data_IF_840915397231
#
_entry.id   IF_840915397231
#
_cell.length_a   1.000
_cell.length_b   1.000
_cell.length_c   1.000
_cell.angle_alpha   90.00
_cell.angle_beta   90.00
_cell.angle_gamma   90.00
#
_symmetry.space_group_name_H-M   'P 1'
#
loop_
_entity.id
_entity.type
_entity.pdbx_description
1 polymer ?
#
# COMPACT_ATOMS: atom_id res chain seq x y z
N UNK A 1 -4.53 20.44 35.80
CA UNK A 1 -4.55 18.86 35.56
C UNK A 1 -3.30 18.79 34.60
N UNK A 2 -3.06 18.21 34.86
CA UNK A 2 -1.34 17.73 34.03
C UNK A 2 -2.10 16.06 33.60
N UNK A 3 -2.85 16.04 32.50
CA UNK A 3 -2.64 14.24 32.39
C UNK A 3 -1.57 14.14 31.64
N UNK A 4 -0.53 13.63 32.36
CA UNK A 4 0.82 13.00 31.78
C UNK A 4 0.21 11.47 30.67
N UNK A 5 0.73 11.61 29.87
CA UNK A 5 0.67 11.45 28.37
C UNK A 5 1.61 10.70 28.64
N UNK A 6 2.03 9.20 29.53
CA UNK A 6 2.76 7.89 29.57
C UNK A 6 2.48 7.60 28.09
N UNK A 7 4.16 7.97 27.45
CA UNK A 7 4.47 7.59 26.47
C UNK A 7 4.28 5.91 26.57
N UNK A 8 3.79 5.70 25.54
CA UNK A 8 3.61 4.11 25.33
C UNK A 8 5.11 3.47 25.75
N UNK A 9 5.23 2.20 25.98
CA UNK A 9 6.60 1.62 26.43
C UNK A 9 7.17 1.37 24.88
N UNK A 10 6.41 0.78 23.53
CA UNK A 10 6.79 1.23 22.56
C UNK A 10 7.90 2.51 22.31
N UNK A 11 7.11 3.78 22.26
CA UNK A 11 7.94 4.83 22.00
C UNK A 11 9.25 4.81 22.43
N UNK A 12 9.05 4.68 23.82
CA UNK A 12 10.52 4.66 24.31
C UNK A 12 11.62 3.71 23.93
N UNK A 13 11.41 2.65 24.45
CA UNK A 13 12.15 1.36 22.83
C UNK A 13 12.48 2.14 21.35
N UNK A 14 12.21 2.99 21.29
CA UNK A 14 12.25 3.41 19.35
C UNK A 14 13.17 4.94 19.79
N UNK A 15 13.24 5.32 20.79
CA UNK A 15 14.37 6.11 20.90
C UNK A 15 15.48 6.69 21.24
N UNK A 16 15.44 4.77 21.71
CA UNK A 16 16.88 4.02 22.08
C UNK A 16 17.35 3.49 21.11
N UNK A 17 16.34 3.16 20.30
CA UNK A 17 17.10 2.56 18.68
C UNK A 17 17.69 3.42 17.64
N UNK A 18 17.50 4.58 17.56
CA UNK A 18 17.59 6.06 17.02
C UNK A 18 19.34 6.00 17.14
N UNK A 19 19.67 5.81 18.01
CA UNK A 19 21.14 6.41 18.38
C UNK A 19 22.22 6.07 18.21
N UNK A 20 22.32 4.54 17.21
CA UNK A 20 23.46 3.98 17.01
C UNK A 20 23.54 4.33 15.29
N UNK A 21 24.92 4.12 14.87
CA UNK A 21 24.95 4.00 13.21
C UNK A 21 24.52 3.35 12.34
N UNK A 22 23.51 4.20 11.38
CA UNK A 22 23.24 3.05 10.00
C UNK A 22 23.44 2.07 9.50
N UNK A 23 23.57 0.54 9.80
CA UNK A 23 23.94 -0.45 9.48
C UNK A 23 23.85 -0.46 7.82
N UNK A 24 24.90 -1.11 7.20
CA UNK A 24 24.35 -1.09 5.44
C UNK A 24 22.87 -2.01 5.34
N UNK A 25 22.28 -2.80 6.32
CA UNK A 25 21.10 -2.94 6.01
C UNK A 25 19.93 -1.81 6.75
N UNK A 26 20.00 -0.82 7.65
CA UNK A 26 19.28 -0.33 6.98
C UNK A 26 19.81 1.01 6.33
N UNK A 27 20.72 1.29 5.76
CA UNK A 27 20.55 2.22 4.16
C UNK A 27 20.17 1.13 3.22
N UNK A 28 20.49 0.56 2.93
CA UNK A 28 19.85 -0.62 1.66
C UNK A 28 17.87 -0.67 2.11
N UNK A 29 17.62 -0.90 3.21
CA UNK A 29 16.25 -0.51 3.57
C UNK A 29 15.89 0.49 2.87
N UNK A 30 16.21 1.92 3.38
CA UNK A 30 16.24 3.30 3.16
C UNK A 30 16.33 3.51 1.64
N UNK A 31 17.16 3.07 0.85
CA UNK A 31 17.25 2.98 -0.74
C UNK A 31 15.94 1.98 -1.23
N UNK A 32 15.81 0.95 -0.36
CA UNK A 32 14.78 0.54 -0.85
C UNK A 32 13.22 1.94 -1.19
N UNK A 33 13.15 1.70 0.12
CA UNK A 33 12.24 2.82 0.60
C UNK A 33 12.10 4.15 -0.60
N UNK A 34 13.20 4.88 -0.51
CA UNK A 34 13.56 5.98 -1.65
C UNK A 34 13.01 5.78 -2.86
N UNK A 35 13.29 4.37 -3.41
CA UNK A 35 13.19 4.19 -5.05
C UNK A 35 11.35 3.89 -5.13
N UNK A 36 10.78 3.45 -4.14
CA UNK A 36 9.59 2.83 -4.24
C UNK A 36 8.34 4.20 -4.11
N UNK A 37 9.12 5.41 -3.56
CA UNK A 37 8.34 6.48 -3.86
C UNK A 37 9.08 7.82 -5.21
N UNK A 38 10.19 7.65 -4.73
CA UNK A 38 10.56 8.96 -5.79
C UNK A 38 11.27 8.53 -7.33
N UNK A 39 11.28 7.24 -7.17
CA UNK A 39 11.42 6.29 -9.18
C UNK A 39 10.51 5.58 -9.36
N UNK A 40 9.49 5.92 -8.92
CA UNK A 40 7.77 5.21 -9.46
C UNK A 40 7.53 5.53 -10.90
N UNK A 41 8.08 6.65 -11.37
CA UNK A 41 7.70 7.01 -12.78
C UNK A 41 8.63 6.28 -13.98
N UNK A 42 10.24 5.86 -13.17
CA UNK A 42 10.86 5.56 -14.23
C UNK A 42 10.86 4.00 -14.43
N UNK A 43 10.97 3.79 -15.95
CA UNK A 43 11.08 2.64 -15.95
C UNK A 43 11.76 2.47 -17.39
N UNK A 44 12.58 1.51 -17.22
CA UNK A 44 13.56 1.10 -18.44
C UNK A 44 12.64 0.12 -19.55
N UNK A 45 12.10 1.01 -20.87
CA UNK A 45 11.52 -0.14 -21.94
C UNK A 45 12.40 -1.19 -22.45
N UNK A 46 11.96 -2.54 -22.09
CA UNK A 46 12.37 -3.23 -23.29
C UNK A 46 11.98 -4.31 -23.92
N UNK A 47 11.90 -3.73 -25.26
CA UNK A 47 11.04 -4.08 -26.34
C UNK A 47 9.49 -3.66 -26.19
N UNK A 48 8.41 -4.51 -25.39
CA UNK A 48 7.31 -4.12 -25.18
C UNK A 48 7.02 -3.82 -24.23
N UNK A 49 8.13 -4.50 -22.70
CA UNK A 49 7.55 -4.83 -21.80
C UNK A 49 8.83 -3.46 -20.68
N UNK A 50 8.11 -2.87 -19.68
CA UNK A 50 8.49 -1.73 -19.31
C UNK A 50 8.80 -2.75 -17.70
N UNK A 51 10.12 -2.52 -17.40
CA UNK A 51 11.35 -3.25 -16.20
C UNK A 51 11.34 -1.40 -15.12
N UNK A 52 10.31 -1.41 -14.16
CA UNK A 52 10.41 -0.23 -13.12
C UNK A 52 11.12 -0.57 -12.12
N UNK A 53 11.96 0.79 -12.20
CA UNK A 53 13.35 0.83 -11.28
C UNK A 53 13.15 1.01 -9.65
N UNK A 54 11.54 1.29 -9.35
CA UNK A 54 11.46 0.52 -8.01
C UNK A 54 11.22 -0.31 -7.63
N UNK A 55 11.06 -1.59 -8.97
CA UNK A 55 10.93 -2.81 -8.44
C UNK A 55 12.15 -3.35 -8.81
N UNK A 56 13.35 -2.66 -9.95
CA UNK A 56 14.53 -3.09 -9.64
C UNK A 56 15.45 -3.26 -8.37
N UNK A 57 15.12 -2.29 -7.69
CA UNK A 57 15.67 -1.99 -6.13
C UNK A 57 15.47 -2.67 -5.49
N UNK A 58 13.79 -2.52 -5.24
CA UNK A 58 13.20 -3.58 -4.36
C UNK A 58 14.09 -5.18 -4.23
N UNK A 59 14.02 -5.77 -5.45
CA UNK A 59 14.30 -7.08 -5.72
C UNK A 59 15.90 -7.30 -5.53
N UNK A 60 16.72 -6.02 -5.82
CA UNK A 60 18.12 -6.34 -5.65
C UNK A 60 18.14 -5.94 -3.98
N UNK A 61 17.72 -5.25 -3.62
CA UNK A 61 17.57 -4.95 -2.09
C UNK A 61 17.25 -6.02 -1.43
N UNK A 62 16.07 -6.53 -1.67
CA UNK A 62 15.64 -8.01 -1.08
C UNK A 62 16.78 -9.02 -1.30
N UNK A 63 17.64 -9.46 -1.99
CA UNK A 63 18.67 -9.92 -2.53
C UNK A 63 19.45 -10.14 -1.48
N UNK A 64 20.35 -8.67 -1.75
CA UNK A 64 21.42 -8.32 -0.97
C UNK A 64 21.14 -8.40 0.83
N UNK A 65 19.72 -8.22 1.33
CA UNK A 65 19.10 -8.60 2.88
C UNK A 65 19.16 -9.65 2.88
N UNK A 66 19.06 -10.46 2.04
CA UNK A 66 18.70 -12.24 1.96
C UNK A 66 20.42 -12.66 2.37
N UNK A 67 21.54 -12.41 1.42
CA UNK A 67 22.70 -12.85 1.51
C UNK A 67 23.31 -12.11 2.29
N UNK A 68 23.38 -10.51 3.17
CA UNK A 68 23.58 -10.30 4.48
C UNK A 68 23.08 -11.14 6.08
N UNK A 69 21.79 -11.95 5.29
CA UNK A 69 21.25 -12.73 6.68
C UNK A 69 20.44 -12.01 7.35
N UNK A 70 19.73 -10.35 6.82
CA UNK A 70 19.07 -9.54 7.51
C UNK A 70 17.58 -9.25 7.37
N UNK A 71 17.16 -10.32 6.58
CA UNK A 71 16.11 -10.79 6.67
C UNK A 71 16.11 -12.45 6.80
N UNK A 72 14.70 -13.18 7.05
CA UNK A 72 15.10 -14.47 7.09
C UNK A 72 13.66 -15.33 6.17
N UNK A 73 13.60 -16.28 5.64
CA UNK A 73 12.82 -17.01 4.97
C UNK A 73 11.45 -17.47 6.17
N UNK A 74 10.50 -17.51 5.79
CA UNK A 74 9.81 -17.76 7.02
C UNK A 74 9.06 -18.99 6.23
N UNK A 75 8.25 -20.40 7.06
CA UNK A 75 8.79 -21.37 6.71
C UNK A 75 7.01 -21.51 5.59
N UNK A 76 6.17 -20.98 7.06
CA UNK A 76 4.93 -20.86 6.91
C UNK A 76 4.36 -20.19 5.81
N UNK A 77 4.75 -18.61 5.68
CA UNK A 77 4.94 -18.25 3.97
C UNK A 77 5.36 -19.02 2.75
N UNK A 78 6.54 -19.88 2.75
CA UNK A 78 7.17 -20.56 2.14
C UNK A 78 5.92 -21.59 1.57
N UNK A 79 5.29 -22.12 2.13
CA UNK A 79 4.40 -23.46 2.31
C UNK A 79 3.49 -22.87 1.69
N UNK A 80 2.42 -21.77 1.91
CA UNK A 80 1.74 -20.78 1.52
C UNK A 80 1.94 -20.35 -0.18
N UNK A 81 2.66 -19.60 0.15
CA UNK A 81 3.18 -19.34 -1.34
C UNK A 81 3.42 -20.62 -2.39
N UNK A 82 4.23 -21.78 -1.76
CA UNK A 82 4.20 -22.75 -2.93
C UNK A 82 2.78 -23.41 -3.40
N UNK A 83 1.81 -23.58 -2.42
CA UNK A 83 0.50 -24.16 -2.44
C UNK A 83 -0.50 -23.05 -3.30
N UNK A 84 -0.10 -21.68 -3.16
CA UNK A 84 -0.65 -20.64 -3.82
C UNK A 84 -0.07 -20.94 -5.70
N UNK A 85 0.94 -21.31 -5.67
CA UNK A 85 1.56 -21.34 -7.16
C UNK A 85 1.36 -21.93 -7.88
N UNK A 86 1.08 -23.18 -7.32
CA UNK A 86 0.56 -24.63 -7.70
C UNK A 86 -0.52 -24.51 -8.26
N UNK A 87 -1.35 -23.78 -7.42
CA UNK A 87 -2.79 -23.58 -7.36
C UNK A 87 -2.95 -22.77 -8.76
N UNK A 88 -2.09 -21.53 -8.69
CA UNK A 88 -1.95 -20.40 -9.95
C UNK A 88 -1.68 -21.17 -11.61
N UNK A 89 -0.90 -21.86 -10.65
CA UNK A 89 -0.36 -22.87 -12.06
C UNK A 89 -1.23 -23.45 -13.04
N UNK A 90 -2.31 -24.36 -11.92
CA UNK A 90 -3.66 -25.25 -12.62
C UNK A 90 -3.92 -24.03 -13.73
N UNK A 91 -4.55 -22.91 -13.32
CA UNK A 91 -5.18 -22.10 -13.56
C UNK A 91 -4.33 -21.55 -15.12
N UNK A 92 -3.16 -21.88 -15.67
CA UNK A 92 -2.20 -21.29 -16.59
C UNK A 92 -2.40 -22.55 -17.48
N UNK A 93 -2.48 -24.05 -16.98
CA UNK A 93 -2.69 -24.88 -17.31
C UNK A 93 -4.00 -25.09 -18.22
N UNK A 94 -4.90 -24.40 -17.65
CA UNK A 94 -6.65 -24.90 -17.59
C UNK A 94 -7.50 -23.49 -18.36
N UNK A 95 -6.63 -22.87 -18.36
CA UNK A 95 -7.53 -21.07 -18.24
C UNK A 95 -7.84 -21.38 -19.62
N UNK A 96 -8.97 -20.53 -19.78
CA UNK A 96 -9.81 -20.66 -20.96
C UNK A 96 -9.65 -20.04 -22.40
N UNK A 97 -10.65 -19.75 -23.05
CA UNK A 97 -10.12 -19.20 -24.28
C UNK A 97 -9.17 -18.16 -24.70
N UNK A 98 -8.52 -17.59 -24.01
CA UNK A 98 -7.86 -16.62 -24.19
C UNK A 98 -6.25 -17.22 -23.61
N UNK A 99 -4.64 -17.06 -24.67
CA UNK A 99 -3.77 -17.15 -24.07
C UNK A 99 -3.33 -17.01 -22.96
N UNK A 100 -2.69 -17.57 -22.31
CA UNK A 100 -2.43 -17.16 -21.27
C UNK A 100 -1.05 -16.58 -21.52
N UNK A 101 -0.73 -15.07 -20.65
CA UNK A 101 -0.09 -14.53 -20.67
C UNK A 101 1.71 -15.13 -19.53
N UNK A 102 2.21 -15.82 -20.10
CA UNK A 102 3.24 -16.19 -18.85
C UNK A 102 4.32 -15.39 -18.57
N UNK A 103 4.55 -14.07 -19.38
CA UNK A 103 5.11 -12.86 -18.54
C UNK A 103 4.44 -12.09 -17.48
N UNK A 104 2.76 -12.03 -17.35
CA UNK A 104 2.14 -11.86 -16.65
C UNK A 104 2.46 -12.92 -15.22
N UNK A 105 1.96 -14.40 -15.33
CA UNK A 105 2.22 -14.91 -14.47
C UNK A 105 3.64 -15.24 -13.77
N UNK A 106 4.63 -15.10 -14.45
CA UNK A 106 6.14 -15.37 -13.95
C UNK A 106 6.30 -13.89 -13.14
N UNK A 107 5.98 -12.68 -13.58
CA UNK A 107 5.75 -11.30 -13.07
C UNK A 107 5.32 -11.40 -11.51
N UNK A 108 4.42 -12.13 -11.31
CA UNK A 108 3.26 -12.35 -10.30
C UNK A 108 4.35 -13.24 -9.12
N UNK A 109 4.70 -14.28 -9.75
CA UNK A 109 5.62 -14.97 -9.16
C UNK A 109 6.77 -14.63 -8.02
N UNK A 110 7.17 -13.59 -9.06
CA UNK A 110 8.30 -12.71 -8.72
C UNK A 110 8.34 -11.81 -7.74
N UNK A 111 6.92 -11.03 -8.15
CA UNK A 111 6.81 -9.87 -6.88
C UNK A 111 6.10 -10.62 -5.50
N UNK A 112 5.53 -11.77 -5.94
CA UNK A 112 5.10 -12.59 -4.26
C UNK A 112 5.80 -13.04 -3.50
N UNK A 113 7.22 -13.72 -3.94
CA UNK A 113 7.89 -14.21 -3.84
C UNK A 113 9.04 -13.59 -2.49
N UNK A 114 8.94 -11.98 -2.76
CA UNK A 114 9.43 -11.46 -1.82
C UNK A 114 8.38 -11.28 -0.54
N UNK A 115 7.46 -11.50 -0.34
CA UNK A 115 6.99 -11.96 1.10
C UNK A 115 7.09 -13.02 1.55
N UNK A 116 7.91 -14.22 0.88
CA UNK A 116 8.20 -15.06 1.81
C UNK A 116 9.22 -14.87 2.70
N UNK A 117 9.95 -13.45 2.65
CA UNK A 117 11.04 -12.70 3.76
C UNK A 117 10.39 -11.91 4.66
N UNK A 118 10.98 -12.18 6.30
CA UNK A 118 10.31 -11.29 7.08
C UNK A 118 11.93 -10.83 7.76
N UNK A 119 11.54 -9.39 8.28
CA UNK A 119 12.31 -8.48 9.06
C UNK A 119 12.52 -9.19 10.44
N UNK A 120 13.90 -9.37 10.92
CA UNK A 120 12.98 -10.45 12.67
C UNK A 120 13.53 -8.56 13.46
N UNK A 121 14.17 -7.70 13.19
CA UNK A 121 14.82 -6.23 14.14
C UNK A 121 13.57 -5.56 14.36
N UNK A 122 13.49 -5.19 15.12
CA UNK A 122 12.59 -4.26 15.33
C UNK A 122 13.14 -2.93 15.48
N UNK A 123 14.46 -2.90 15.51
CA UNK A 123 15.45 -1.27 15.34
C UNK A 123 15.06 -0.66 13.55
N UNK A 124 15.55 -2.44 13.05
CA UNK A 124 15.35 -2.12 11.40
C UNK A 124 13.68 -1.25 11.14
N UNK A 125 13.17 -1.88 11.69
CA UNK A 125 11.32 -1.74 11.60
C UNK A 125 11.37 -0.14 11.86
N UNK A 126 11.65 -0.11 13.07
CA UNK A 126 11.54 1.52 13.42
C UNK A 126 12.48 2.50 12.50
N UNK A 127 13.38 2.71 11.95
CA UNK A 127 13.94 3.06 11.33
C UNK A 127 14.17 3.09 9.88
N UNK A 128 12.83 1.87 9.55
CA UNK A 128 12.29 2.31 8.04
C UNK A 128 11.40 3.04 8.19
N UNK A 129 10.50 2.85 9.29
CA UNK A 129 9.26 3.88 9.78
C UNK A 129 9.48 4.53 9.46
N UNK A 130 10.83 5.54 10.46
CA UNK A 130 10.81 6.80 10.31
C UNK A 130 11.49 7.83 8.81
N UNK A 131 12.18 6.70 8.46
CA UNK A 131 12.74 6.86 7.31
C UNK A 131 11.69 7.20 6.13
N UNK A 132 10.59 6.47 6.23
CA UNK A 132 9.37 6.45 5.17
C UNK A 132 8.86 7.73 5.73
N UNK A 133 8.04 8.13 6.69
CA UNK A 133 8.02 9.19 7.45
C UNK A 133 8.11 10.50 6.98
N UNK A 134 9.81 10.39 6.80
CA UNK A 134 10.32 11.70 6.15
C UNK A 134 10.28 12.07 5.12
N UNK A 135 10.24 10.97 4.18
CA UNK A 135 9.84 11.05 2.81
C UNK A 135 8.61 11.54 2.58
N UNK A 136 7.51 10.72 3.13
CA UNK A 136 6.01 11.05 3.20
C UNK A 136 5.62 12.36 3.17
N UNK A 137 6.34 13.31 3.98
CA UNK A 137 6.45 14.48 4.21
C UNK A 137 6.97 15.24 3.01
N UNK A 138 8.03 15.12 2.59
CA UNK A 138 8.40 15.69 1.73
C UNK A 138 7.89 15.89 0.36
N UNK A 139 7.50 14.63 0.18
CA UNK A 139 6.33 14.27 -0.98
C UNK A 139 4.99 15.35 -0.78
N UNK A 140 4.50 15.27 0.67
CA UNK A 140 3.01 16.21 0.99
C UNK A 140 3.66 17.32 0.23
N UNK A 141 5.15 17.88 0.95
CA UNK A 141 5.32 19.64 0.52
C UNK A 141 4.95 19.28 -0.88
N UNK A 142 5.88 18.71 -1.52
CA UNK A 142 5.94 18.61 -3.12
C UNK A 142 4.71 18.53 -3.66
N UNK A 143 3.62 17.94 -3.34
CA UNK A 143 2.10 18.16 -3.80
C UNK A 143 1.70 19.38 -3.30
N UNK A 144 1.56 19.99 -2.53
CA UNK A 144 1.20 21.16 -1.93
C UNK A 144 1.61 22.43 -3.05
N UNK A 145 3.42 22.11 -2.67
CA UNK A 145 3.59 23.25 -4.06
C UNK A 145 3.62 22.71 -5.36
N UNK A 146 3.00 22.01 -5.73
CA UNK A 146 3.12 21.62 -7.17
C UNK A 146 1.47 21.77 -7.41
N UNK A 147 0.52 21.82 -6.64
CA UNK A 147 -0.52 22.30 -6.49
C UNK A 147 -0.47 24.09 -6.96
N UNK A 148 0.10 24.97 -5.73
CA UNK A 148 -0.21 26.07 -6.12
C UNK A 148 0.69 27.02 -6.97
N UNK A 149 1.93 25.72 -7.62
CA UNK A 149 2.83 26.65 -8.47
C UNK A 149 2.02 26.70 -9.43
N UNK A 150 1.02 26.30 -10.30
CA UNK A 150 0.37 25.90 -11.13
C UNK A 150 -0.54 27.59 -11.24
N UNK A 151 -0.91 28.11 -10.38
CA UNK A 151 -1.24 30.14 -10.15
C UNK A 151 0.00 30.41 -11.37
N UNK A 152 1.26 30.35 -11.33
CA UNK A 152 2.15 31.04 -11.97
C UNK A 152 3.15 30.68 -13.27
N UNK A 153 2.84 29.13 -12.72
CA UNK A 153 3.30 27.85 -14.32
C UNK A 153 2.18 27.10 -14.61
N UNK A 154 1.74 28.07 -15.83
CA UNK A 154 0.60 27.21 -16.53
C UNK A 154 1.23 25.99 -17.69
N UNK A 155 0.21 25.26 -17.51
CA UNK A 155 0.21 24.06 -18.93
C UNK A 155 0.89 22.91 -17.83
N UNK A 156 1.53 21.84 -18.75
CA UNK A 156 1.44 20.29 -18.09
C UNK A 156 3.03 20.37 -17.74
N UNK A 157 3.81 21.10 -17.92
CA UNK A 157 5.06 20.75 -17.59
C UNK A 157 5.18 20.26 -16.14
N UNK A 158 5.24 20.71 -15.43
CA UNK A 158 4.82 20.84 -13.72
C UNK A 158 4.68 19.09 -13.02
N UNK A 159 3.60 18.49 -14.71
CA UNK A 159 3.20 17.02 -14.25
C UNK A 159 3.78 16.07 -15.27
N UNK A 160 3.96 17.03 -16.41
CA UNK A 160 4.26 15.94 -17.51
C UNK A 160 6.48 16.10 -17.52
N UNK A 161 6.92 14.98 -17.40
CA UNK A 161 8.56 14.99 -17.27
C UNK A 161 8.92 14.93 -18.52
N UNK A 162 8.63 16.01 -19.52
CA UNK A 162 8.73 15.71 -21.02
C UNK A 162 10.86 16.22 -20.94
N UNK A 163 11.39 16.77 -19.73
CA UNK A 163 12.57 16.91 -19.63
C UNK A 163 13.71 15.37 -19.86
N UNK A 164 12.99 14.37 -19.28
CA UNK A 164 13.00 12.85 -19.81
C UNK A 164 12.74 12.27 -21.12
N UNK A 165 13.74 11.89 -21.36
CA UNK A 165 13.76 10.64 -22.23
C UNK A 165 12.66 9.83 -22.71
N UNK A 166 11.45 9.65 -23.15
CA UNK A 166 10.21 8.79 -22.94
C UNK A 166 10.40 7.40 -22.42
N UNK A 167 11.69 6.70 -23.06
CA UNK A 167 12.07 5.48 -22.96
C UNK A 167 12.80 5.43 -21.49
N UNK A 168 12.55 6.23 -20.46
CA UNK A 168 12.60 5.97 -19.24
C UNK A 168 11.71 6.38 -18.55
N UNK A 169 10.50 6.82 -19.06
CA UNK A 169 9.16 7.06 -18.66
C UNK A 169 8.28 6.04 -18.73
N UNK A 170 7.67 5.70 -17.34
CA UNK A 170 6.66 4.98 -17.19
C UNK A 170 5.19 4.98 -17.94
N UNK A 171 4.90 4.21 -19.01
CA UNK A 171 3.53 4.25 -19.88
C UNK A 171 2.71 3.99 -18.80
N UNK A 172 1.40 4.39 -19.38
CA UNK A 172 -0.38 3.72 -19.25
C UNK A 172 -0.63 4.43 -18.16
N UNK A 173 0.03 5.85 -17.12
CA UNK A 173 -0.69 6.12 -16.24
C UNK A 173 -1.25 7.90 -16.79
N UNK A 174 -1.95 8.49 -16.08
CA UNK A 174 -2.28 9.82 -16.39
C UNK A 174 -1.73 10.88 -15.59
N UNK A 175 -0.56 11.07 -15.67
CA UNK A 175 -0.19 12.27 -14.55
C UNK A 175 -0.53 13.73 -15.09
N UNK A 176 -1.13 14.25 -15.51
CA UNK A 176 -1.96 15.61 -15.83
C UNK A 176 -3.86 15.26 -15.79
N UNK A 177 -4.31 15.59 -14.71
CA UNK A 177 -5.89 15.13 -14.48
C UNK A 177 -6.63 16.57 -13.89
N UNK A 178 -7.16 17.19 -14.93
CA UNK A 178 -7.87 18.56 -14.66
C UNK A 178 -8.59 18.49 -12.85
N UNK A 179 -8.93 19.43 -12.40
CA UNK A 179 -9.51 19.50 -11.13
C UNK A 179 -10.95 20.15 -11.72
N UNK A 180 -12.29 19.33 -11.84
CA UNK A 180 -13.33 19.97 -12.29
C UNK A 180 -13.48 21.44 -11.75
N UNK A 181 -13.68 22.39 -12.29
CA UNK A 181 -14.35 23.32 -11.58
C UNK A 181 -13.31 24.86 -11.06
N UNK A 182 -12.05 24.58 -11.57
CA UNK A 182 -10.89 25.11 -10.69
C UNK A 182 -10.07 25.59 -11.94
N UNK A 183 -10.53 25.94 -13.47
CA UNK A 183 -10.49 26.83 -13.83
C UNK A 183 -8.82 26.47 -14.87
N UNK A 184 -8.45 25.15 -15.41
CA UNK A 184 -7.31 24.66 -15.76
C UNK A 184 -6.21 24.28 -14.71
N UNK A 185 -6.37 24.17 -13.60
CA UNK A 185 -5.77 23.51 -12.29
C UNK A 185 -6.03 22.01 -12.52
N UNK A 186 -4.87 21.43 -12.30
CA UNK A 186 -4.53 20.03 -11.85
C UNK A 186 -4.29 19.38 -10.59
N UNK A 187 -4.70 18.20 -10.82
CA UNK A 187 -5.09 17.45 -9.15
C UNK A 187 -3.38 17.28 -9.25
N UNK A 188 -2.61 17.58 -7.57
CA UNK A 188 -1.47 17.58 -7.87
C UNK A 188 -1.52 15.84 -7.25
N UNK A 189 -0.25 15.18 -7.94
CA UNK A 189 0.25 14.01 -7.81
C UNK A 189 1.78 14.02 -6.92
N UNK A 190 2.29 15.23 -6.31
CA UNK A 190 3.50 15.11 -5.41
C UNK A 190 4.68 15.50 -6.06
N UNK A 191 4.69 15.44 -7.59
CA UNK A 191 5.83 15.44 -8.71
C UNK A 191 6.08 14.07 -8.88
N UNK A 192 6.65 13.20 -7.75
CA UNK A 192 7.28 11.93 -7.92
C UNK A 192 6.03 10.63 -8.41
N UNK A 193 4.84 10.59 -7.54
CA UNK A 193 4.27 9.68 -7.97
C UNK A 193 2.97 9.93 -9.06
N UNK A 194 2.95 8.44 -9.40
CA UNK A 194 2.21 8.43 -10.86
C UNK A 194 0.94 9.02 -11.17
N UNK A 195 0.01 8.86 -10.14
CA UNK A 195 -1.26 9.54 -10.03
C UNK A 195 -1.64 10.08 -8.87
N UNK A 196 -2.69 11.40 -8.76
CA UNK A 196 -3.31 11.86 -8.07
C UNK A 196 -4.01 10.64 -7.37
N UNK A 197 -4.04 9.82 -7.31
CA UNK A 197 -4.79 8.59 -6.96
C UNK A 197 -3.62 7.86 -5.90
N UNK A 198 -2.55 7.89 -6.23
CA UNK A 198 -1.59 7.10 -5.74
C UNK A 198 -1.14 8.49 -4.48
N UNK A 199 -0.84 9.42 -4.96
CA UNK A 199 -0.67 10.51 -3.69
C UNK A 199 -1.53 10.58 -2.57
N UNK A 200 -2.56 10.28 -3.06
CA UNK A 200 -3.80 10.62 -1.74
C UNK A 200 -3.84 9.21 -1.27
N UNK A 201 -3.28 7.91 -1.52
CA UNK A 201 -3.36 6.43 -1.18
C UNK A 201 -1.80 6.77 -0.09
N UNK A 202 -1.05 7.16 -0.27
CA UNK A 202 0.20 7.72 0.66
C UNK A 202 0.11 8.53 1.82
N UNK A 203 -0.94 9.80 1.30
CA UNK A 203 -0.93 10.72 2.48
C UNK A 203 -1.76 9.75 3.20
N UNK A 204 -2.68 8.78 2.94
CA UNK A 204 -3.91 8.16 3.84
C UNK A 204 -2.48 7.23 5.07
N UNK A 205 -1.81 6.38 4.39
CA UNK A 205 -1.05 5.92 4.92
C UNK A 205 -0.21 6.57 5.75
N UNK A 206 0.79 8.00 5.23
CA UNK A 206 1.57 8.89 6.54
C UNK A 206 0.57 9.08 7.72
N UNK A 207 -1.08 9.16 7.45
CA UNK A 207 -1.43 9.50 8.57
C UNK A 207 -1.69 8.90 9.63
N UNK A 208 -1.83 7.63 9.13
CA UNK A 208 -1.97 6.06 9.79
C UNK A 208 -0.55 6.06 11.06
N UNK A 209 0.80 6.13 9.71
CA UNK A 209 1.48 5.93 10.84
C UNK A 209 1.54 7.05 11.25
N UNK A 210 1.69 8.44 11.34
CA UNK A 210 1.67 9.49 12.36
C UNK A 210 0.85 8.89 13.88
N UNK A 211 -0.40 8.90 13.30
CA UNK A 211 -1.37 8.05 14.41
C UNK A 211 -0.95 6.79 15.01
N UNK A 212 -0.31 6.26 14.47
CA UNK A 212 0.14 4.70 15.08
C UNK A 212 1.39 4.58 16.06
N UNK A 213 2.28 5.41 15.56
CA UNK A 213 3.74 5.46 15.66
C UNK A 213 3.96 7.01 16.81
N UNK A 214 3.33 7.56 16.34
CA UNK A 214 3.79 8.92 16.53
C UNK A 214 2.68 9.82 17.70
N UNK A 215 3.56 10.77 17.89
CA UNK A 215 2.47 11.90 18.81
C UNK A 215 1.82 12.98 17.00
N UNK A 216 0.20 13.18 17.58
CA UNK A 216 -0.17 14.36 16.54
C UNK A 216 0.84 15.62 16.42
N UNK A 217 0.79 15.73 15.73
CA UNK A 217 1.87 17.22 15.54
C UNK A 217 1.41 17.66 14.12
N UNK A 218 1.94 19.29 13.69
CA UNK A 218 1.61 19.95 12.39
C UNK A 218 1.90 19.02 11.23
N UNK A 219 2.68 17.96 11.21
CA UNK A 219 2.73 17.38 9.82
C UNK A 219 1.50 16.30 9.52
N UNK A 220 0.55 16.09 10.77
CA UNK A 220 -0.75 15.64 10.08
C UNK A 220 -1.68 16.10 9.45
N UNK A 221 -1.44 18.19 9.66
CA UNK A 221 -2.00 18.98 8.59
C UNK A 221 -1.64 19.44 7.40
N UNK A 222 -0.12 19.05 7.18
CA UNK A 222 0.34 18.94 5.90
C UNK A 222 0.11 17.47 5.05
N UNK A 223 0.32 16.70 5.93
CA UNK A 223 -0.40 15.26 5.57
C UNK A 223 -1.68 15.61 4.68
N UNK A 224 -2.61 16.29 5.70
CA UNK A 224 -4.20 15.71 5.21
C UNK A 224 -4.31 17.32 4.37
N UNK A 225 -4.18 18.45 4.04
CA UNK A 225 -4.00 19.62 3.11
C UNK A 225 -2.94 19.13 2.12
N UNK A 226 -2.03 17.68 1.84
CA UNK A 226 -1.66 17.50 0.52
C UNK A 226 -2.81 16.15 0.21
N UNK A 227 -3.58 15.58 0.89
CA UNK A 227 -4.42 14.18 0.66
C UNK A 227 -5.50 15.44 -0.01
N UNK A 228 -6.15 16.46 0.95
CA UNK A 228 -7.05 17.27 0.05
C UNK A 228 -7.00 17.67 -1.97
N UNK A 229 -5.62 18.00 -1.64
CA UNK A 229 -4.98 19.05 -2.92
C UNK A 229 -5.17 18.11 -4.19
N UNK A 230 -4.70 16.31 -4.09
CA UNK A 230 -4.96 15.19 -4.28
C UNK A 230 -6.32 15.42 -5.60
N UNK A 231 -7.59 16.19 -5.06
CA UNK A 231 -8.77 15.86 -5.19
C UNK A 231 -8.82 14.63 -6.30
N UNK A 232 -8.18 13.16 -4.99
CA UNK A 232 -8.71 12.03 -5.64
C UNK A 232 -9.50 11.05 -4.39
N UNK A 233 -11.13 10.36 -4.82
CA UNK A 233 -11.39 10.03 -4.07
C UNK A 233 -10.68 8.08 -3.15
N UNK A 234 -9.66 7.77 -3.73
CA UNK A 234 -9.46 6.73 -3.48
C UNK A 234 -8.34 6.55 -1.72
N UNK A 235 -7.64 7.40 -2.03
CA UNK A 235 -7.38 7.95 -0.62
C UNK A 235 -8.39 8.57 0.38
N UNK A 236 -9.68 9.58 0.01
CA UNK A 236 -10.39 9.44 1.17
C UNK A 236 -11.51 8.41 1.33
N UNK A 237 -11.92 7.16 0.51
CA UNK A 237 -12.33 6.47 1.14
C UNK A 237 -11.58 5.25 2.00
N UNK A 238 -10.19 5.25 1.31
CA UNK A 238 -8.60 4.59 2.56
C UNK A 238 -9.30 5.26 3.74
N UNK A 239 -8.93 7.06 4.36
CA UNK A 239 -9.22 7.07 5.19
C UNK A 239 -10.03 7.04 5.69
N UNK A 240 -11.05 7.42 5.36
CA UNK A 240 -12.77 7.14 5.62
C UNK A 240 -12.95 5.40 6.35
N UNK A 241 -12.38 4.49 5.79
CA UNK A 241 -12.35 3.25 5.69
C UNK A 241 -11.80 3.17 7.27
N UNK A 242 -10.67 3.23 7.33
CA UNK A 242 -9.51 2.85 8.71
C UNK A 242 -9.49 4.29 9.93
N UNK A 243 -9.24 5.40 9.32
CA UNK A 243 -8.62 6.69 10.29
C UNK A 243 -10.09 6.52 11.27
N UNK A 244 -11.60 6.75 11.13
CA UNK A 244 -12.51 6.91 12.06
C UNK A 244 -12.49 5.55 13.05
N UNK A 245 -12.26 4.66 12.40
CA UNK A 245 -12.50 3.21 13.18
C UNK A 245 -11.13 3.14 13.92
N UNK A 246 -9.49 3.65 13.94
CA UNK A 246 -8.66 3.61 14.45
C UNK A 246 -9.21 4.47 15.91
N UNK A 247 -9.66 5.67 15.54
CA UNK A 247 -9.79 6.60 16.83
C UNK A 247 -10.55 6.12 17.39
N UNK A 248 -11.41 5.32 17.10
CA UNK A 248 -13.01 5.24 17.96
C UNK A 248 -12.34 4.02 18.75
N UNK A 249 -11.70 2.86 18.34
CA UNK A 249 -11.13 2.04 19.20
C UNK A 249 -10.02 2.57 20.08
N UNK A 250 -9.15 3.16 19.90
CA UNK A 250 -8.11 4.10 20.63
C UNK A 250 -8.61 4.97 21.82
N UNK A 251 -9.73 5.13 21.87
CA UNK A 251 -10.91 5.83 22.88
C UNK A 251 -10.26 7.65 22.64
N UNK A 252 -9.88 7.82 21.11
CA UNK A 252 -9.37 8.78 20.61
C UNK A 252 -10.35 9.42 19.47
N UNK A 253 -11.51 9.34 19.76
CA UNK A 253 -13.11 9.65 18.83
C UNK A 253 -12.54 11.64 19.42
N UNK A 254 -12.64 12.19 19.91
CA UNK A 254 -12.84 13.49 20.03
C UNK A 254 -12.14 14.48 19.00
N UNK A 255 -11.07 13.74 18.48
CA UNK A 255 -10.06 14.01 17.13
C UNK A 255 -11.39 14.22 16.10
N UNK A 256 -11.79 12.90 15.85
CA UNK A 256 -12.36 13.06 14.75
C UNK A 256 -13.62 14.00 14.87
N UNK A 257 -14.24 13.99 15.91
CA UNK A 257 -15.35 15.89 15.76
C UNK A 257 -14.98 17.21 15.58
N UNK A 258 -13.12 17.02 15.28
CA UNK A 258 -12.52 18.53 14.65
C UNK A 258 -12.05 17.93 13.72
N UNK A 259 -11.24 16.62 13.46
CA UNK A 259 -10.68 16.55 11.76
C UNK A 259 -11.82 16.39 10.90
N UNK A 260 -12.58 15.41 10.89
CA UNK A 260 -13.97 15.16 10.04
C UNK A 260 -14.24 16.45 9.84
N UNK A 261 -14.76 17.32 10.30
CA UNK A 261 -15.08 18.84 9.96
C UNK A 261 -14.35 19.52 9.18
N UNK A 262 -13.42 19.73 9.68
CA UNK A 262 -12.00 20.29 9.37
C UNK A 262 -11.68 19.88 7.84
N UNK A 263 -11.88 18.31 7.48
CA UNK A 263 -11.51 18.22 5.95
C UNK A 263 -12.51 18.31 5.16
N UNK A 264 -13.83 18.16 5.93
CA UNK A 264 -15.08 18.34 4.76
C UNK A 264 -15.06 19.95 4.85
N UNK A 265 -14.67 20.89 5.49
CA UNK A 265 -14.59 22.53 5.36
C UNK A 265 -13.71 22.52 4.45
N UNK A 266 -12.66 22.42 4.59
CA UNK A 266 -11.78 22.49 3.36
C UNK A 266 -11.59 22.06 2.11
N UNK A 267 -12.04 21.03 2.20
CA UNK A 267 -13.07 20.41 0.98
C UNK A 267 -14.04 21.19 0.08
N UNK A 268 -15.04 21.95 1.35
CA UNK A 268 -16.25 22.83 0.83
C UNK A 268 -15.16 24.27 0.20
N UNK A 269 -14.38 24.43 1.23
CA UNK A 269 -13.72 25.99 0.73
C UNK A 269 -13.03 26.11 -0.29
N UNK A 270 -12.26 25.17 -1.03
CA UNK A 270 -11.33 24.47 -1.85
C UNK A 270 -12.72 24.49 -3.34
N UNK A 271 -13.70 23.51 -3.12
CA UNK A 271 -14.61 23.36 -4.12
C UNK A 271 -15.23 24.35 -4.56
N UNK A 272 -15.58 25.47 -3.47
CA UNK A 272 -16.43 26.62 -4.02
C UNK A 272 -18.03 26.91 -3.95
N UNK A 273 -18.75 26.95 -4.17
CA UNK A 273 -20.20 27.05 -4.23
C UNK A 273 -20.47 25.88 -5.16
N UNK A 274 -19.82 25.11 -6.19
CA UNK A 274 -20.06 23.88 -6.48
C UNK A 274 -20.11 22.70 -6.11
N UNK A 275 -20.70 22.58 -5.17
CA UNK A 275 -21.09 21.27 -4.22
C UNK A 275 -21.78 20.69 -5.15
N UNK A 276 -22.17 20.69 -6.10
CA UNK A 276 -23.19 19.91 -6.99
C UNK A 276 -22.31 18.49 -7.66
N UNK A 277 -20.78 19.63 -8.00
CA UNK A 277 -19.73 18.50 -8.53
C UNK A 277 -19.52 17.65 -7.19
N UNK A 278 -19.38 17.59 -6.18
CA UNK A 278 -19.10 16.71 -5.39
C UNK A 278 -20.16 15.53 -5.09
N UNK A 279 -21.20 16.24 -5.17
CA UNK A 279 -22.38 15.18 -5.71
C UNK A 279 -22.22 14.32 -6.53
N UNK A 280 -22.08 14.93 -7.64
CA UNK A 280 -22.38 14.48 -9.13
C UNK A 280 -21.07 13.44 -9.01
N UNK A 281 -20.64 13.52 -8.31
CA UNK A 281 -19.19 11.71 -8.09
C UNK A 281 -20.11 10.81 -7.57
N UNK A 282 -21.10 10.94 -6.78
CA UNK A 282 -21.43 10.04 -6.49
C UNK A 282 -22.37 9.50 -7.19
N UNK A 283 -23.01 10.38 -8.58
CA UNK A 283 -23.44 9.28 -9.46
C UNK A 283 -22.76 9.01 -10.54
N UNK A 284 -21.06 9.69 -10.46
CA UNK A 284 -20.56 8.40 -10.91
C UNK A 284 -20.76 6.97 -11.53
N UNK A 285 -21.14 6.77 -9.58
CA UNK A 285 -21.37 5.14 -10.06
C UNK A 285 -22.51 4.89 -10.90
N UNK A 286 -23.08 5.51 -11.03
CA UNK A 286 -24.29 5.14 -12.68
C UNK A 286 -23.65 5.19 -13.85
N UNK A 287 -22.54 6.01 -13.91
CA UNK A 287 -21.67 5.92 -15.90
C UNK A 287 -20.63 4.79 -15.71
N UNK A 288 -21.07 3.98 -16.75
CA UNK A 288 -20.34 3.01 -17.05
C UNK A 288 -18.91 3.20 -17.86
N UNK A 289 -18.40 4.82 -17.84
CA UNK A 289 -17.05 4.96 -18.11
C UNK A 289 -16.81 6.05 -17.12
N UNK A 290 -17.11 5.56 -15.94
CA UNK A 290 -16.84 6.32 -14.78
C UNK A 290 -15.53 5.39 -13.74
N UNK A 291 -14.56 6.26 -13.36
CA UNK A 291 -13.41 5.50 -12.72
C UNK A 291 -13.96 4.05 -11.09
N UNK A 292 -15.10 5.26 -10.81
CA UNK A 292 -15.46 4.43 -9.33
C UNK A 292 -16.51 3.39 -10.43
N UNK A 293 -17.11 3.27 -11.17
CA UNK A 293 -17.73 1.92 -11.82
C UNK A 293 -16.77 1.08 -12.42
N UNK A 294 -15.95 1.75 -12.86
CA UNK A 294 -14.92 0.64 -13.58
C UNK A 294 -13.88 -0.48 -11.97
N UNK A 295 -13.75 0.57 -11.19
CA UNK A 295 -13.21 -0.08 -10.29
C UNK A 295 -14.25 -1.27 -9.02
N UNK A 296 -15.44 -0.52 -8.63
CA UNK A 296 -16.11 -1.59 -8.04
C UNK A 296 -17.48 -2.12 -8.16
N UNK A 297 -17.89 -1.96 -9.94
CA UNK A 297 -18.86 -2.54 -10.35
C UNK A 297 -18.32 -3.21 -11.63
N UNK A 298 -17.80 -3.08 -12.78
CA UNK A 298 -17.15 -3.52 -13.94
C UNK A 298 -16.78 -5.23 -13.38
N UNK A 299 -15.64 -5.50 -12.42
CA UNK A 299 -15.01 -6.43 -12.27
C UNK A 299 -16.77 -7.58 -11.90
N UNK A 300 -17.53 -7.29 -11.72
CA UNK A 300 -19.12 -8.46 -11.25
C UNK A 300 -19.53 -8.67 -12.49
N UNK A 301 -19.74 -7.31 -14.02
CA UNK A 301 -19.98 -7.73 -14.87
C UNK A 301 -19.26 -8.36 -15.71
N UNK A 302 -17.77 -7.98 -15.45
CA UNK A 302 -16.55 -9.33 -16.41
C UNK A 302 -17.14 -10.90 -15.58
N UNK A 303 -17.41 -11.00 -14.50
CA UNK A 303 -17.47 -11.97 -13.81
C UNK A 303 -18.82 -12.94 -14.31
N UNK A 304 -20.02 -11.98 -14.35
CA UNK A 304 -21.01 -12.96 -14.88
C UNK A 304 -21.39 -12.84 -16.43
N UNK A 305 -20.94 -12.02 -17.34
CA UNK A 305 -20.66 -12.19 -18.29
C UNK A 305 -19.75 -13.26 -18.78
N UNK A 306 -18.53 -13.40 -18.26
CA UNK A 306 -17.67 -14.39 -18.76
C UNK A 306 -17.11 -15.57 -17.82
N UNK A 307 -17.24 -15.48 -16.71
CA UNK A 307 -16.62 -16.38 -15.64
C UNK A 307 -17.49 -17.39 -15.25
N UNK A 308 -18.52 -17.01 -14.81
CA UNK A 308 -19.82 -17.80 -14.51
C UNK A 308 -20.45 -18.75 -15.44
N UNK A 309 -20.32 -18.08 -16.68
CA UNK A 309 -20.98 -19.03 -17.98
C UNK A 309 -20.76 -20.25 -17.48
N UNK A 310 -19.13 -21.28 -17.41
CA UNK A 310 -18.75 -22.11 -17.11
C UNK A 310 -18.27 -22.46 -16.41
N UNK A 311 -18.19 -23.80 -15.59
CA UNK A 311 -17.37 -24.39 -14.27
C UNK A 311 -16.09 -23.95 -14.18
N UNK A 312 -15.15 -24.52 -15.21
CA UNK A 312 -14.31 -24.31 -15.27
C UNK A 312 -13.33 -22.91 -15.59
N UNK A 313 -14.00 -22.48 -16.25
CA UNK A 313 -13.60 -20.73 -15.53
C UNK A 313 -14.16 -20.41 -14.64
N UNK A 314 -14.72 -20.50 -13.94
CA UNK A 314 -15.41 -19.88 -12.26
C UNK A 314 -14.55 -20.64 -11.56
N UNK A 315 -13.90 -21.88 -12.08
CA UNK A 315 -12.81 -22.48 -10.79
C UNK A 315 -11.46 -21.66 -11.30
N UNK A 316 -11.13 -21.96 -12.61
CA UNK A 316 -9.72 -21.91 -12.80
C UNK A 316 -9.29 -20.35 -13.34
N UNK A 317 -10.17 -19.36 -13.80
CA UNK A 317 -10.47 -18.10 -14.78
C UNK A 317 -10.04 -18.61 -15.88
N UNK A 318 -9.93 -17.45 -16.45
CA UNK A 318 -9.28 -16.77 -18.03
C UNK A 318 -8.16 -17.18 -18.18
N UNK A 319 -7.28 -17.14 -17.62
CA UNK A 319 -5.67 -17.39 -17.48
C UNK A 319 -4.98 -15.63 -17.36
N UNK A 320 -3.85 -15.79 -16.66
CA UNK A 320 -3.15 -14.28 -16.80
C UNK A 320 -3.18 -13.51 -17.92
N UNK A 321 -3.22 -12.03 -17.46
CA UNK A 321 -3.29 -11.26 -18.47
C UNK A 321 -4.23 -11.22 -19.49
N UNK A 322 -5.26 -11.95 -18.80
CA UNK A 322 -6.80 -12.10 -20.37
C UNK A 322 -7.39 -10.75 -19.46
N UNK A 323 -7.66 -10.28 -18.55
CA UNK A 323 -8.38 -8.87 -18.24
C UNK A 323 -8.06 -8.15 -19.43
N UNK A 324 -6.75 -7.53 -19.96
CA UNK A 324 -6.24 -6.42 -20.74
C UNK A 324 -6.67 -6.96 -22.12
N UNK A 325 -7.45 -7.81 -22.52
CA UNK A 325 -7.53 -8.42 -24.10
C UNK A 325 -9.45 -8.14 -23.60
N UNK A 326 -10.10 -7.91 -22.38
CA UNK A 326 -11.30 -7.46 -22.56
C UNK A 326 -11.65 -5.86 -22.89
N UNK A 327 -10.70 -5.22 -22.71
CA UNK A 327 -10.69 -3.87 -22.24
C UNK A 327 -11.77 -2.88 -23.76
N UNK A 328 -11.23 -3.71 -25.02
CA UNK A 328 -11.40 -3.42 -26.52
C UNK A 328 -12.91 -4.09 -26.03
N UNK A 329 -13.27 -5.27 -25.34
CA UNK A 329 -14.34 -5.87 -25.98
C UNK A 329 -15.93 -5.63 -25.39
N UNK A 330 -15.37 -4.86 -24.27
CA UNK A 330 -16.20 -4.17 -23.51
C UNK A 330 -17.31 -2.87 -23.76
N UNK A 331 -18.66 -2.92 -23.41
CA UNK A 331 -18.99 -1.32 -24.08
C UNK A 331 -18.60 -0.57 -22.64
N UNK A 332 -18.21 -1.03 -21.62
CA UNK A 332 -17.81 -0.34 -20.32
C UNK A 332 -16.70 -0.28 -20.36
N UNK A 333 -16.50 0.75 -19.32
CA UNK A 333 -14.35 1.04 -18.62
C UNK A 333 -14.16 -0.14 -17.72
N UNK A 334 -13.15 -1.23 -18.02
CA UNK A 334 -12.52 -1.43 -16.85
C UNK A 334 -11.56 -1.31 -16.33
N UNK A 335 -11.44 -1.60 -15.28
CA UNK A 335 -10.22 -1.44 -14.33
C UNK A 335 -9.96 -2.62 -13.78
N UNK A 336 -8.97 -2.80 -13.22
CA UNK A 336 -8.02 -4.52 -12.99
C UNK A 336 -7.79 -4.04 -11.09
N UNK A 337 -9.37 -3.99 -10.50
CA UNK A 337 -8.36 -3.70 -8.75
C UNK A 337 -7.98 -5.35 -8.78
N UNK A 338 -7.28 -5.29 -7.78
CA UNK A 338 -6.55 -6.38 -7.69
C UNK A 338 -7.50 -8.17 -7.17
N UNK A 339 -8.61 -7.73 -6.19
CA UNK A 339 -9.49 -8.56 -6.36
C UNK A 339 -10.34 -9.19 -7.47
N UNK A 340 -10.70 -8.09 -8.13
CA UNK A 340 -11.19 -8.72 -9.51
C UNK A 340 -10.26 -9.02 -10.46
N UNK A 341 -8.90 -9.02 -10.87
CA UNK A 341 -7.88 -9.36 -12.08
C UNK A 341 -7.76 -10.52 -11.23
N UNK A 342 -7.21 -10.69 -10.20
CA UNK A 342 -7.32 -12.04 -9.15
C UNK A 342 -8.22 -13.05 -9.40
N UNK A 343 -9.76 -12.78 -9.23
CA UNK A 343 -10.49 -13.34 -9.94
C UNK A 343 -11.21 -14.32 -10.69
N UNK A 344 -10.78 -12.77 -11.82
CA UNK A 344 -11.13 -13.17 -13.43
C UNK A 344 -10.08 -13.99 -13.93
N UNK A 345 -8.40 -13.70 -13.60
CA UNK A 345 -7.58 -14.26 -13.96
C UNK A 345 -6.99 -15.58 -13.89
N UNK A 346 -7.42 -15.87 -12.28
CA UNK A 346 -6.98 -17.14 -11.91
C UNK A 346 -8.34 -18.02 -10.97
N UNK A 347 -9.82 -17.61 -11.13
CA UNK A 347 -10.70 -18.43 -10.53
C UNK A 347 -10.49 -18.28 -9.00
N UNK A 348 -12.13 -18.75 -9.00
CA UNK A 348 -12.03 -18.65 -7.36
C UNK A 348 -10.55 -19.63 -6.85
N UNK A 349 -10.21 -20.69 -6.94
CA UNK A 349 -9.52 -21.85 -6.29
C UNK A 349 -8.01 -20.72 -6.32
N UNK A 350 -7.71 -20.01 -7.91
CA UNK A 350 -6.78 -19.69 -7.02
C UNK A 350 -6.66 -18.12 -6.47
N UNK A 351 -7.60 -17.42 -6.63
CA UNK A 351 -7.45 -16.68 -5.53
C UNK A 351 -7.93 -16.49 -4.00
N UNK A 352 -8.50 -18.23 -3.91
CA UNK A 352 -8.73 -18.76 -2.25
C UNK A 352 -6.98 -18.70 -2.04
N UNK A 353 -6.32 -19.80 -2.79
CA UNK A 353 -4.60 -20.15 -2.35
C UNK A 353 -4.26 -18.74 -2.32
N UNK A 354 -4.09 -17.91 -2.72
CA UNK A 354 -3.00 -16.62 -3.42
C UNK A 354 -3.78 -15.56 -2.03
N UNK A 355 -5.17 -15.91 -2.19
CA UNK A 355 -5.92 -14.62 -0.51
C UNK A 355 -5.14 -15.33 0.61
N UNK A 356 -5.12 -16.45 1.16
CA UNK A 356 -5.06 -17.09 2.10
C UNK A 356 -3.43 -16.40 2.08
N UNK A 357 -2.52 -16.71 1.71
CA UNK A 357 -0.91 -16.28 1.54
C UNK A 357 -1.03 -14.79 1.78
N UNK A 358 -1.59 -14.14 1.08
CA UNK A 358 -2.17 -12.20 1.61
C UNK A 358 -2.13 -12.31 2.46
N UNK A 359 -3.42 -12.51 3.28
CA UNK A 359 -3.71 -12.36 4.48
C UNK A 359 -3.23 -12.69 5.20
N UNK A 360 -2.21 -14.26 4.93
CA UNK A 360 -1.16 -14.14 6.15
C UNK A 360 0.38 -13.60 6.17
N UNK A 361 0.33 -12.59 4.71
CA UNK A 361 1.19 -12.12 4.94
C UNK A 361 1.10 -10.40 5.43
N UNK A 362 -0.52 -10.22 5.68
CA UNK A 362 0.08 -8.81 5.80
C UNK A 362 -0.66 -9.12 7.23
N UNK A 363 -0.83 -10.16 8.02
CA UNK A 363 -1.57 -9.93 9.03
C UNK A 363 -0.61 -10.94 10.53
N UNK A 364 -0.20 -11.98 10.00
CA UNK A 364 0.37 -13.21 10.93
C UNK A 364 1.75 -12.50 11.41
N UNK A 365 1.74 -12.04 12.78
CA UNK A 365 2.28 -11.17 13.48
C UNK A 365 2.90 -9.57 13.30
N UNK A 366 2.13 -9.08 12.57
CA UNK A 366 1.98 -7.73 12.22
C UNK A 366 2.28 -6.97 13.45
N UNK A 367 3.40 -5.98 13.08
CA UNK A 367 3.58 -5.17 14.45
C UNK A 367 2.29 -3.83 14.68
N UNK A 368 1.94 -3.83 13.48
CA UNK A 368 0.83 -3.04 14.16
C UNK A 368 -0.25 -3.25 12.62
N UNK A 369 -1.54 -3.21 13.77
CA UNK A 369 -2.84 -4.31 12.73
C UNK A 369 -2.99 -3.16 11.89
N UNK A 370 -3.35 -2.06 12.49
CA UNK A 370 -3.64 -0.35 11.57
C UNK A 370 -2.88 -0.37 9.99
N UNK A 371 -1.42 -0.68 10.54
CA UNK A 371 -0.81 -0.11 9.29
C UNK A 371 -1.28 -1.34 8.47
N UNK A 372 -0.99 -3.16 8.74
CA UNK A 372 -1.43 -3.77 7.90
C UNK A 372 -2.87 -4.13 7.30
N UNK A 373 -4.32 -3.65 7.79
CA UNK A 373 -5.51 -3.28 7.53
C UNK A 373 -4.97 -1.93 6.71
N UNK A 374 -4.64 -0.97 6.72
CA UNK A 374 -4.52 0.07 5.71
C UNK A 374 -3.32 -0.27 4.19
N UNK A 375 -2.58 -0.97 4.59
CA UNK A 375 -1.83 -1.44 3.38
C UNK A 375 -2.99 -2.45 2.63
N UNK A 376 -3.36 -3.45 3.15
CA UNK A 376 -4.42 -4.63 2.79
C UNK A 376 -5.80 -3.59 2.11
N UNK A 377 -6.40 -2.90 3.10
CA UNK A 377 -8.00 -2.02 2.04
C UNK A 377 -7.30 -1.67 1.03
N UNK A 378 -5.88 -0.84 0.80
CA UNK A 378 -5.03 -0.12 -0.56
C UNK A 378 -4.54 -0.94 -1.38
N UNK A 379 -4.29 -2.30 -0.88
CA UNK A 379 -3.65 -3.17 -2.17
C UNK A 379 -5.05 -4.21 -2.55
N UNK A 380 -5.81 -4.06 -2.27
CA UNK A 380 -7.12 -5.41 -2.30
C UNK A 380 -8.16 -4.53 -3.18
N UNK A 381 -8.73 -3.36 -2.67
CA UNK A 381 -9.61 -2.65 -3.22
C UNK A 381 -9.40 -1.45 -3.86
N UNK A 382 -8.37 -0.68 -3.80
CA UNK A 382 -8.11 0.36 -4.41
C UNK A 382 -7.34 0.76 -5.44
N UNK A 383 -6.61 0.09 -6.15
CA UNK A 383 -5.35 -0.37 -6.88
C UNK A 383 -5.37 -1.52 -7.77
N UNK A 384 -4.86 -0.73 -8.52
CA UNK A 384 -4.37 -2.29 -9.52
C UNK A 384 -2.91 -3.19 -9.38
N UNK A 385 -3.20 -3.47 -8.05
CA UNK A 385 -1.66 -3.77 -7.24
C UNK A 385 -0.98 -5.67 -7.56
N UNK A 386 -1.96 -5.98 -8.38
CA UNK A 386 -1.86 -7.29 -8.62
C UNK A 386 -0.54 -7.82 -9.10
N UNK A 387 0.10 -7.07 -10.32
CA UNK A 387 0.78 -7.47 -10.94
C UNK A 387 1.88 -6.42 -11.12
N UNK A 388 1.40 -5.04 -11.15
CA UNK A 388 1.82 -3.63 -11.23
C UNK A 388 2.88 -3.50 -9.75
N UNK A 389 4.22 -3.42 -10.71
CA UNK A 389 5.12 -3.26 -9.68
C UNK A 389 5.23 -2.10 -9.21
N UNK A 390 5.03 -1.00 -9.81
CA UNK A 390 5.09 0.43 -9.86
C UNK A 390 4.51 1.26 -8.37
N UNK A 391 3.02 0.56 -8.68
CA UNK A 391 2.04 0.50 -7.54
C UNK A 391 2.45 -0.43 -5.66
N UNK A 392 2.82 -1.72 -6.89
CA UNK A 392 2.83 -2.56 -5.38
C UNK A 392 4.55 -2.40 -4.85
N UNK A 393 5.61 -2.30 -5.21
CA UNK A 393 6.68 -1.55 -4.52
C UNK A 393 6.87 -1.52 -2.88
N UNK A 394 6.18 -0.30 -3.11
CA UNK A 394 5.70 0.28 -1.20
C UNK A 394 5.58 -1.20 -0.37
N UNK A 395 4.26 -1.85 -1.05
CA UNK A 395 3.48 -2.59 0.31
C UNK A 395 4.40 -3.83 0.15
N UNK A 396 4.89 -4.24 -1.25
CA UNK A 396 6.40 -5.15 -0.94
C UNK A 396 7.17 -4.96 0.52
N UNK A 397 7.91 -3.79 -0.02
CA UNK A 397 8.71 -3.34 1.30
C UNK A 397 8.35 -3.73 2.97
N UNK A 398 6.79 -3.09 2.56
CA UNK A 398 6.33 -2.62 3.93
C UNK A 398 5.55 -3.96 4.47
N UNK A 399 4.93 -5.00 4.03
CA UNK A 399 4.87 -6.30 4.09
C UNK A 399 6.01 -7.49 4.69
N UNK A 400 7.50 -7.02 4.22
CA UNK A 400 8.34 -7.65 4.67
C UNK A 400 8.83 -7.09 5.79
N UNK A 401 8.79 -6.21 6.00
CA UNK A 401 8.97 -5.15 7.12
C UNK A 401 8.19 -5.40 8.67
N UNK A 402 6.82 -5.49 8.10
CA UNK A 402 5.74 -4.94 9.27
C UNK A 402 6.01 -6.25 10.44
N UNK A 403 6.36 -7.62 9.61
CA UNK A 403 5.68 -8.50 10.24
C UNK A 403 6.73 -9.34 11.34
N UNK A 404 7.00 -10.21 12.58
CA UNK A 404 7.61 -10.79 13.39
C UNK A 404 7.53 -12.03 13.20
N UNK A 405 9.35 -12.73 13.06
CA UNK A 405 8.97 -14.28 12.98
C UNK A 405 8.16 -14.88 14.40
N UNK A 406 7.67 -15.33 14.09
CA UNK A 406 6.41 -16.41 15.29
C UNK A 406 7.54 -16.63 16.53
N UNK A 407 8.61 -17.14 16.49
CA UNK A 407 9.76 -17.73 17.14
C UNK A 407 10.33 -16.29 18.29
N UNK A 408 10.37 -15.18 17.85
CA UNK A 408 10.41 -14.46 18.52
C UNK A 408 9.65 -13.79 19.67
N UNK A 409 8.72 -14.11 19.39
CA UNK A 409 7.10 -14.16 20.65
C UNK A 409 8.06 -14.98 21.47
N UNK A 410 8.66 -14.63 23.05
CA UNK A 410 9.52 -15.00 23.77
C UNK A 410 8.22 -15.77 24.34
N UNK A 411 8.63 -17.24 24.72
CA UNK A 411 7.61 -17.98 25.88
C UNK A 411 7.83 -17.17 26.76
N UNK A 412 6.70 -16.49 27.91
CA UNK A 412 6.92 -15.96 28.66
C UNK A 412 7.79 -16.69 29.73
N UNK A 413 8.63 -15.71 30.11
CA UNK A 413 9.45 -16.28 31.35
C UNK A 413 9.25 -17.09 31.97
N UNK A 414 8.99 -18.08 32.32
CA UNK A 414 8.86 -18.95 33.09
C UNK A 414 9.62 -18.36 34.31
N UNK A 415 8.80 -17.43 34.88
CA UNK A 415 8.77 -17.25 36.60
C UNK A 415 9.19 -18.26 37.03
N UNK A 416 11.03 -18.19 37.48
CA UNK A 416 11.29 -19.07 38.25
C UNK A 416 10.37 -19.08 39.45
N UNK A 417 9.90 -20.28 39.66
CA UNK A 417 9.62 -20.86 41.09
C UNK A 417 10.11 -20.00 42.16
N UNK A 418 9.52 -19.64 43.10
CA UNK A 418 10.38 -19.07 43.96
C UNK A 418 11.12 -20.68 44.45
N UNK A 419 12.44 -20.31 44.96
CA UNK A 419 13.08 -21.36 45.25
C UNK A 419 13.06 -21.58 46.69
N UNK A 420 12.07 -22.59 47.07
CA UNK A 420 11.56 -22.76 48.49
C UNK A 420 12.39 -23.15 49.37
N UNK A 421 13.67 -23.13 48.96
CA UNK A 421 14.90 -24.07 49.64
C UNK A 421 15.35 -22.54 50.80
N UNK A 422 15.25 -20.99 50.44
CA UNK A 422 15.44 -20.18 51.25
C UNK A 422 15.00 -19.60 52.71
N UNK A 423 13.75 -20.27 52.83
CA UNK A 423 12.63 -20.43 53.95
C UNK A 423 13.27 -20.83 55.07
N UNK A 424 14.25 -21.63 55.30
CA UNK A 424 14.82 -22.46 55.92
C UNK A 424 15.93 -21.91 56.78
N UNK A 425 16.69 -20.63 56.57
CA UNK A 425 18.10 -20.15 57.31
C UNK A 425 17.64 -18.77 57.77
N UNK A 426 16.55 -18.15 58.55
CA UNK A 426 16.25 -17.08 58.78
C UNK A 426 14.86 -17.53 59.82
N UNK A 427 15.77 -18.27 60.98
CA UNK A 427 14.55 -18.28 62.48
C UNK A 427 15.61 -17.70 63.26
N UNK A 428 15.21 -16.47 63.94
CA UNK A 428 15.78 -16.12 65.32
C UNK A 428 15.87 -16.72 66.18
N UNK A 429 17.25 -17.36 66.48
CA UNK A 429 17.29 -17.80 68.19
C UNK A 429 17.21 -17.01 69.15
N UNK A 430 16.15 -17.49 70.20
CA UNK A 430 16.05 -17.13 70.99
C UNK A 430 16.71 -17.55 72.55
#
# INVERSE_FOLDING_TARGET
>A
MDATFGGTGIERRWRRAARRPASLVSGVLAAMLVSTLFLTRFALTVGKSELSLALATVLLGTALLAVTGAVRISPTRLGLFSVAVATLLLSVMRGGSVSPSYPSFLNLVLLYACWMFVVPDDRQFATAIRTLRAMLLIIAFCGIVQFFAQIVIKGPTLFAWTIFPPKLISHGFNYVIPVPGLGGMNKSNGFFLVEPSTLSQMMTIALVIELEFFRPSWRMLVLATALALAFSGTGLVLFMAIVPLMLLTRGRGGILLVALPALIGLGFALAGPKIGLMLDRLQEFGSDQSSGFARFLSPFYLFRDYLYPHLSTTLFGMGPGAIEGFGTKTAYLIHDPTWGKLIFEYGFLGALALGIYVCHCFFAGARSTWLAATLFVDYLLLGGNLVDARLQALILVLVVLQNRPRDTIAKPARTAAPDSRNWARTAPTA
#
